data_IF_019880982120
#
_entry.id   IF_019880982120
#
_cell.length_a   1.000
_cell.length_b   1.000
_cell.length_c   1.000
_cell.angle_alpha   90.00
_cell.angle_beta   90.00
_cell.angle_gamma   90.00
#
_symmetry.space_group_name_H-M   'P 1'
#
loop_
_entity.id
_entity.type
_entity.pdbx_description
1 polymer ?
#
# COMPACT_ATOMS: atom_id res chain seq x y z
N UNK A 1 -3.41 7.66 6.12
CA UNK A 1 -4.16 9.06 5.98
C UNK A 1 -2.89 9.35 4.64
N UNK A 2 -3.16 9.07 3.61
CA UNK A 2 -2.13 9.44 2.28
C UNK A 2 -2.65 9.06 1.04
N UNK A 3 -1.97 8.86 0.17
CA UNK A 3 -1.92 7.89 -1.41
C UNK A 3 -2.81 8.77 -2.28
N UNK A 4 -4.31 9.40 -1.41
CA UNK A 4 -5.13 10.08 -2.66
C UNK A 4 -4.43 11.08 -3.07
N UNK A 5 -3.80 12.40 -2.84
CA UNK A 5 -3.16 13.18 -3.20
C UNK A 5 -2.56 13.28 -4.42
N UNK A 6 -1.47 12.42 -4.50
CA UNK A 6 -0.40 11.65 -4.90
C UNK A 6 -0.64 11.08 -6.28
N UNK A 7 -1.69 10.26 -5.95
CA UNK A 7 -2.60 9.78 -7.20
C UNK A 7 -3.36 10.43 -8.38
N UNK A 8 -3.77 11.08 -7.49
CA UNK A 8 -4.55 12.50 -8.45
C UNK A 8 -3.24 13.33 -9.46
N UNK A 9 -2.70 13.61 -8.78
CA UNK A 9 -1.46 14.58 -9.43
C UNK A 9 -0.64 13.76 -10.30
N UNK A 10 -0.54 12.39 -10.44
CA UNK A 10 0.22 11.06 -10.82
C UNK A 10 -0.67 11.27 -12.18
N UNK A 11 -1.88 10.62 -12.14
CA UNK A 11 -3.13 10.83 -13.28
C UNK A 11 -2.93 11.99 -13.78
N UNK A 12 -3.00 13.26 -13.53
CA UNK A 12 -3.09 14.34 -13.94
C UNK A 12 -2.11 14.42 -14.97
N UNK A 13 -0.57 14.31 -14.68
CA UNK A 13 0.50 14.16 -15.58
C UNK A 13 0.90 13.46 -16.65
N UNK A 14 -0.20 12.37 -16.54
CA UNK A 14 -0.08 10.55 -17.52
C UNK A 14 0.03 10.07 -17.09
N UNK A 15 0.61 9.53 -16.20
CA UNK A 15 1.19 8.85 -15.55
C UNK A 15 0.29 7.47 -15.45
N UNK A 16 0.92 6.04 -15.31
CA UNK A 16 0.02 5.39 -15.00
C UNK A 16 0.34 4.48 -13.35
N UNK A 17 -0.90 4.78 -12.58
CA UNK A 17 -1.10 4.67 -11.29
C UNK A 17 -1.69 3.12 -11.21
N UNK A 18 -0.40 2.54 -9.79
CA UNK A 18 -0.76 1.43 -9.06
C UNK A 18 -0.50 1.75 -7.75
N UNK A 19 -1.68 0.66 -7.18
CA UNK A 19 -1.47 1.07 -5.44
C UNK A 19 -2.16 0.18 -4.88
N UNK A 20 -1.90 -0.22 -3.64
CA UNK A 20 -2.12 -1.02 -2.51
C UNK A 20 -2.23 -0.81 -1.44
N UNK A 21 -2.60 -1.30 -0.22
CA UNK A 21 -2.59 -1.05 0.91
C UNK A 21 -2.07 -2.03 2.02
N UNK A 22 -1.05 -2.25 3.05
CA UNK A 22 -1.24 -3.09 4.08
C UNK A 22 -2.37 -2.76 4.94
N UNK A 23 -3.00 -3.32 5.42
CA UNK A 23 -3.66 -3.89 6.76
C UNK A 23 -3.02 -3.94 8.03
N UNK A 24 -2.48 -3.03 8.23
CA UNK A 24 -1.63 -3.46 9.77
C UNK A 24 -2.14 -3.17 11.38
N UNK A 25 -3.66 -3.24 11.11
CA UNK A 25 -4.55 -3.27 12.09
C UNK A 25 -5.94 -3.37 11.71
N UNK A 26 -6.88 -4.21 12.52
CA UNK A 26 -8.31 -4.04 12.25
C UNK A 26 -8.73 -3.01 12.33
N UNK A 27 -9.94 -1.73 12.49
CA UNK A 27 -10.29 -1.21 12.97
C UNK A 27 -11.27 -1.49 13.70
N UNK A 28 -10.92 -1.24 15.58
CA UNK A 28 -12.27 -0.88 16.51
C UNK A 28 -13.13 -0.34 16.05
N UNK A 29 -14.35 -1.09 16.07
CA UNK A 29 -15.74 -0.65 15.72
C UNK A 29 -16.81 -1.05 16.71
N UNK A 30 -16.32 -1.47 18.49
CA UNK A 30 -17.33 -2.19 19.08
C UNK A 30 -17.07 -0.86 20.25
N UNK A 31 -17.98 -0.14 20.86
CA UNK A 31 -17.83 0.65 22.33
C UNK A 31 -17.27 -0.28 23.10
N UNK A 32 -17.75 -1.28 23.40
CA UNK A 32 -17.09 -2.30 24.55
C UNK A 32 -15.70 -3.00 24.16
N UNK A 33 -14.92 -2.42 22.98
CA UNK A 33 -13.91 -2.96 23.20
C UNK A 33 -12.43 -1.97 23.37
N UNK A 34 -11.60 -2.51 24.00
CA UNK A 34 -10.08 -1.91 25.30
C UNK A 34 -9.36 -1.37 24.31
N UNK A 35 -9.42 -2.33 22.85
CA UNK A 35 -8.36 -2.28 21.85
C UNK A 35 -8.46 -0.74 21.14
N UNK A 36 -7.28 -0.06 21.44
CA UNK A 36 -6.55 1.41 21.00
C UNK A 36 -5.57 0.68 19.82
N UNK A 37 -6.05 1.27 18.35
CA UNK A 37 -5.39 1.32 17.85
C UNK A 37 -3.46 1.91 18.00
N UNK A 38 -3.00 1.36 18.20
CA UNK A 38 -1.28 1.65 18.55
C UNK A 38 -0.16 1.93 17.33
N UNK A 39 0.29 2.61 17.81
CA UNK A 39 1.62 3.14 15.94
C UNK A 39 2.28 2.01 16.26
N UNK A 40 3.34 2.01 17.26
CA UNK A 40 3.96 0.32 17.73
C UNK A 40 3.39 -0.86 16.82
N UNK A 41 2.04 -0.98 17.29
CA UNK A 41 1.50 -2.27 16.39
C UNK A 41 1.53 -2.26 15.25
N UNK A 42 1.12 -1.05 14.26
CA UNK A 42 1.86 -0.87 12.94
C UNK A 42 2.67 -0.78 12.40
N UNK A 43 3.74 -0.38 13.41
CA UNK A 43 5.17 -0.68 12.73
C UNK A 43 6.06 -2.07 13.37
N UNK A 44 5.43 -3.02 13.94
CA UNK A 44 5.56 -3.93 14.09
C UNK A 44 4.87 -5.15 13.06
N UNK A 45 3.75 -4.82 12.44
CA UNK A 45 3.32 -5.47 11.64
C UNK A 45 3.70 -5.15 10.01
N UNK A 46 3.86 -4.25 10.24
CA UNK A 46 5.13 -3.88 9.12
C UNK A 46 6.46 -4.10 8.75
N UNK A 47 7.07 -4.31 9.53
CA UNK A 47 8.29 -4.97 10.29
C UNK A 47 7.85 -6.85 9.66
N UNK A 48 6.97 -7.68 10.01
CA UNK A 48 6.89 -8.80 9.50
C UNK A 48 6.01 -9.76 8.14
N UNK A 49 5.91 -8.47 7.53
CA UNK A 49 5.68 -8.78 6.21
C UNK A 49 6.81 -7.65 5.49
N UNK A 50 7.67 -6.59 5.79
CA UNK A 50 8.76 -6.11 4.60
C UNK A 50 9.14 -7.35 3.90
N UNK A 51 9.80 -8.40 3.89
CA UNK A 51 10.06 -9.16 3.04
C UNK A 51 9.15 -9.70 1.99
N UNK A 52 7.91 -9.81 2.81
CA UNK A 52 6.93 -10.59 1.39
C UNK A 52 6.36 -9.06 0.81
N UNK A 53 6.28 -7.98 1.14
CA UNK A 53 5.93 -6.25 0.29
C UNK A 53 7.81 -6.56 -0.50
N UNK A 54 8.78 -6.70 -0.02
CA UNK A 54 9.93 -6.42 -1.58
C UNK A 54 9.51 -7.55 -2.62
N UNK A 55 9.44 -8.86 -1.72
CA UNK A 55 8.91 -10.15 -2.40
C UNK A 55 7.41 -9.81 -4.18
N UNK A 56 6.70 -8.98 -3.54
CA UNK A 56 5.06 -8.37 -4.18
C UNK A 56 5.60 -7.52 -5.02
N UNK A 57 6.74 -6.37 -5.12
CA UNK A 57 6.91 -5.25 -5.23
C UNK A 57 7.90 -5.97 -6.65
N UNK A 58 8.91 -6.65 -6.46
CA UNK A 58 9.41 -7.28 -7.17
C UNK A 58 8.82 -8.24 -8.60
N UNK A 59 7.89 -8.79 -7.97
CA UNK A 59 7.64 -9.39 -8.91
C UNK A 59 6.21 -8.35 -9.73
N UNK A 60 5.97 -7.44 -9.08
CA UNK A 60 5.24 -6.09 -9.69
C UNK A 60 5.89 -5.87 -11.01
N UNK A 61 7.17 -5.24 -10.90
CA UNK A 61 7.73 -4.70 -11.78
C UNK A 61 8.09 -5.50 -12.99
N UNK A 62 8.03 -6.79 -12.98
CA UNK A 62 8.28 -8.24 -13.94
C UNK A 62 7.04 -7.70 -14.55
N UNK A 63 5.93 -7.02 -14.35
CA UNK A 63 4.29 -7.05 -14.76
C UNK A 63 4.35 -5.82 -15.72
N UNK A 64 4.90 -5.14 -15.21
CA UNK A 64 4.97 -3.41 -16.33
C UNK A 64 5.57 -3.56 -17.25
N UNK A 65 4.68 -2.92 -18.03
CA UNK A 65 4.93 -3.12 -20.14
C UNK A 65 6.31 -1.96 -20.10
N UNK A 66 7.17 -2.74 -21.05
CA UNK A 66 8.14 -1.81 -21.53
C UNK A 66 7.42 -0.93 -22.12
N UNK A 67 7.59 0.30 -21.76
CA UNK A 67 7.69 1.72 -23.12
C UNK A 67 7.88 1.60 -24.85
N UNK A 68 7.02 1.16 -25.40
CA UNK A 68 6.93 1.08 -26.69
C UNK A 68 6.09 -0.08 -27.33
N UNK A 69 6.20 -0.96 -26.37
CA UNK A 69 5.36 -2.28 -26.25
C UNK A 69 4.14 -2.19 -26.69
N UNK A 70 3.19 -1.37 -26.52
CA UNK A 70 2.16 -0.82 -26.82
C UNK A 70 1.66 -1.00 -28.23
N UNK A 71 1.47 -2.48 -28.88
CA UNK A 71 0.42 -1.89 -29.81
C UNK A 71 -1.07 -1.95 -29.40
#
# INVERSE_FOLDING_TARGET
>A
MSTVPEAIVARHCGLRVFGFSLITNKVVTDYESLEKANHEEVLEAGRQVAQKLEKFVSILMAGIPQPGCAN
#
